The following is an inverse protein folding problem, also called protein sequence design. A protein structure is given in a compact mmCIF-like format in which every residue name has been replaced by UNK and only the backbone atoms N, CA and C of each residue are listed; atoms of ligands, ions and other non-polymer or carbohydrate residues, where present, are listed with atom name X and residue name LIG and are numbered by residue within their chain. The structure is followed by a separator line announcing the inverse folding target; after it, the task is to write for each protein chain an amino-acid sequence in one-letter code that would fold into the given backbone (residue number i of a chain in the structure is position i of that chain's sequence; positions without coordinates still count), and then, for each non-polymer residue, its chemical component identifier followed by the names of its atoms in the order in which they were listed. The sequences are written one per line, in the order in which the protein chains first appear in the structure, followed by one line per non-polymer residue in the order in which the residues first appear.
data_IF_727482155239
#
_entry.id   IF_727482155239
#
_cell.length_a   1.000
_cell.length_b   1.000
_cell.length_c   1.000
_cell.angle_alpha   90.00
_cell.angle_beta   90.00
_cell.angle_gamma   90.00
#
_symmetry.space_group_name_H-M   'P 1'
#
loop_
_entity.id
_entity.type
_entity.pdbx_description
1 polymer ?
#
# COMPACT_ATOMS: atom_id res chain seq x y z
N UNK A 1 45.42 -15.43 46.70
CA UNK A 1 44.34 -15.43 46.64
C UNK A 1 43.08 -14.28 45.90
N UNK A 2 43.50 -14.64 44.64
CA UNK A 2 42.66 -13.13 43.65
C UNK A 2 42.17 -13.68 42.66
N UNK A 3 42.15 -15.05 42.21
CA UNK A 3 42.43 -15.32 40.78
C UNK A 3 41.58 -16.38 40.41
N UNK A 4 40.47 -17.01 41.53
CA UNK A 4 39.50 -18.16 41.68
C UNK A 4 38.08 -17.61 41.55
N UNK A 5 38.25 -16.13 41.66
CA UNK A 5 36.46 -15.44 41.67
C UNK A 5 35.92 -15.45 40.45
N UNK A 6 37.16 -14.95 39.34
CA UNK A 6 37.07 -14.00 38.08
C UNK A 6 36.31 -15.26 36.83
N UNK A 7 36.77 -16.23 37.31
CA UNK A 7 36.50 -17.46 36.28
C UNK A 7 35.12 -18.15 36.87
N UNK A 8 34.70 -18.09 38.02
CA UNK A 8 33.28 -18.16 38.39
C UNK A 8 32.28 -17.19 37.63
N UNK A 9 32.46 -16.16 37.68
CA UNK A 9 31.41 -15.45 37.59
C UNK A 9 30.99 -14.92 35.96
N UNK A 10 32.06 -15.80 34.66
CA UNK A 10 31.84 -15.81 33.40
C UNK A 10 31.62 -17.01 33.07
N UNK A 11 31.55 -18.05 34.06
CA UNK A 11 30.99 -19.17 33.44
C UNK A 11 29.79 -19.73 33.84
N UNK A 12 28.71 -18.93 34.28
CA UNK A 12 27.28 -18.59 35.19
C UNK A 12 26.67 -18.37 33.88
N UNK A 13 27.22 -17.31 33.45
CA UNK A 13 26.18 -16.55 31.80
C UNK A 13 26.36 -17.21 30.53
N UNK A 14 26.41 -18.70 30.12
CA UNK A 14 26.01 -19.74 29.47
C UNK A 14 25.31 -20.88 29.84
N UNK A 15 24.61 -20.67 30.58
CA UNK A 15 23.49 -21.58 30.85
C UNK A 15 22.04 -20.60 30.27
N UNK A 16 22.11 -21.46 28.62
CA UNK A 16 21.30 -20.92 27.86
C UNK A 16 19.62 -21.12 28.24
N UNK A 17 19.14 -19.82 28.83
CA UNK A 17 17.72 -19.39 28.88
C UNK A 17 17.61 -19.75 27.33
N UNK A 18 16.85 -20.49 27.06
CA UNK A 18 16.08 -20.72 25.77
C UNK A 18 14.85 -19.49 26.40
N UNK A 19 15.30 -18.25 26.41
CA UNK A 19 14.24 -17.17 26.28
C UNK A 19 13.71 -18.10 25.16
N UNK A 20 12.32 -18.52 25.20
CA UNK A 20 11.51 -19.08 23.95
C UNK A 20 10.19 -17.69 23.74
N UNK A 21 11.30 -16.75 23.08
CA UNK A 21 10.96 -15.61 22.59
C UNK A 21 9.79 -15.86 22.03
N UNK A 22 8.32 -14.56 21.85
CA UNK A 22 7.19 -14.87 20.74
C UNK A 22 7.81 -15.40 19.85
N UNK A 23 6.91 -16.30 18.94
CA UNK A 23 7.39 -16.55 17.14
C UNK A 23 6.62 -15.03 16.14
N UNK A 24 7.26 -14.26 15.41
CA UNK A 24 6.29 -13.79 14.39
C UNK A 24 5.76 -14.55 13.27
N UNK A 25 4.48 -14.78 12.99
CA UNK A 25 3.84 -15.42 12.30
C UNK A 25 4.43 -15.02 11.09
N UNK A 26 3.81 -15.89 9.96
CA UNK A 26 4.56 -15.86 8.56
C UNK A 26 3.52 -14.64 7.86
N UNK A 27 3.79 -14.02 7.32
CA UNK A 27 2.70 -12.72 6.80
C UNK A 27 1.92 -13.50 5.63
N UNK A 28 0.88 -13.04 5.79
CA UNK A 28 -0.26 -13.42 4.72
C UNK A 28 -0.13 -12.72 2.99
N UNK A 29 0.22 -12.45 2.17
CA UNK A 29 0.09 -12.02 1.21
C UNK A 29 -1.18 -11.52 0.63
N UNK A 30 -1.58 -10.26 0.82
CA UNK A 30 -3.10 -9.59 0.49
C UNK A 30 -3.33 -9.51 -0.90
N UNK A 31 -2.12 -9.65 -1.85
CA UNK A 31 -1.57 -9.14 -3.28
C UNK A 31 -2.94 -10.67 -3.77
N UNK A 32 -3.10 -11.36 -2.86
CA UNK A 32 -3.70 -12.80 -3.04
C UNK A 32 -5.27 -13.29 -2.70
N UNK A 33 -5.79 -11.95 -1.77
CA UNK A 33 -6.55 -11.60 -1.25
C UNK A 33 -7.01 -11.61 -0.66
N UNK A 34 -8.21 -11.22 0.56
CA UNK A 34 -8.48 -10.73 1.83
C UNK A 34 -7.88 -12.39 2.63
N UNK A 35 -7.76 -12.04 3.84
CA UNK A 35 -7.50 -13.07 4.97
C UNK A 35 -8.19 -12.82 5.93
N UNK A 36 -9.26 -13.99 6.26
CA UNK A 36 -10.66 -14.15 6.80
C UNK A 36 -10.45 -15.61 8.10
N UNK A 37 -11.27 -14.89 9.08
CA UNK A 37 -10.97 -16.00 10.29
C UNK A 37 -12.98 -16.10 11.12
N UNK A 38 -13.79 -16.99 10.52
CA UNK A 38 -15.13 -16.70 11.21
C UNK A 38 -15.02 -18.00 12.39
N UNK A 39 -14.05 -18.42 12.66
CA UNK A 39 -14.01 -19.83 13.94
C UNK A 39 -12.92 -20.31 14.31
N UNK A 40 -12.93 -20.74 15.77
CA UNK A 40 -11.49 -21.62 15.99
C UNK A 40 -12.31 -22.90 16.85
N UNK A 41 -11.54 -24.06 16.77
CA UNK A 41 -12.31 -25.37 16.79
C UNK A 41 -11.47 -25.79 18.62
N UNK A 42 -12.36 -25.83 19.50
CA UNK A 42 -11.55 -26.24 20.57
C UNK A 42 -10.54 -27.56 20.87
N UNK A 43 -11.30 -28.29 19.84
CA UNK A 43 -10.83 -30.11 19.49
C UNK A 43 -8.95 -29.49 18.68
N UNK A 44 -8.34 -28.71 17.83
CA UNK A 44 -7.52 -28.30 17.41
C UNK A 44 -6.05 -28.69 18.43
N UNK A 45 -5.34 -29.13 18.13
CA UNK A 45 -4.09 -29.67 18.44
C UNK A 45 -3.19 -28.51 18.93
N UNK A 46 -2.51 -28.63 20.45
CA UNK A 46 -2.24 -27.49 21.20
C UNK A 46 -0.84 -27.23 20.26
N UNK A 47 -0.64 -25.92 20.27
CA UNK A 47 0.80 -25.60 19.58
C UNK A 47 0.19 -25.28 18.03
N UNK A 48 -1.04 -25.56 17.83
CA UNK A 48 -1.30 -25.34 16.39
C UNK A 48 -2.28 -23.82 16.16
N UNK A 49 -2.06 -23.11 15.19
CA UNK A 49 -2.97 -21.86 15.06
C UNK A 49 -3.16 -21.34 13.54
N UNK A 50 -4.24 -20.31 13.97
CA UNK A 50 -4.86 -20.16 12.39
C UNK A 50 -4.07 -20.02 11.03
N UNK A 51 -4.23 -20.51 10.02
CA UNK A 51 -4.31 -19.72 8.41
C UNK A 51 -5.44 -19.63 7.89
N UNK A 52 -4.98 -18.44 6.62
CA UNK A 52 -6.49 -18.04 6.25
C UNK A 52 -7.19 -19.41 5.98
N UNK A 53 -8.89 -18.55 6.33
CA UNK A 53 -10.03 -19.24 6.27
C UNK A 53 -10.62 -20.15 6.94
N UNK A 54 -10.04 -20.40 8.30
CA UNK A 54 -10.44 -21.11 9.33
C UNK A 54 -12.07 -20.64 10.05
N UNK A 55 -12.71 -21.44 9.68
CA UNK A 55 -14.45 -21.29 9.97
C UNK A 55 -14.79 -22.17 11.39
N UNK A 56 -13.92 -22.41 12.09
CA UNK A 56 -14.18 -23.63 13.54
C UNK A 56 -14.76 -24.55 13.48
N UNK A 57 -14.90 -24.80 12.02
CA UNK A 57 -15.75 -26.68 12.00
C UNK A 57 -14.18 -27.51 11.84
N UNK A 58 -12.83 -26.74 11.47
CA UNK A 58 -11.98 -27.28 11.68
C UNK A 58 -10.78 -28.15 12.47
N UNK A 59 -10.62 -29.26 12.36
CA UNK A 59 -9.66 -29.59 13.37
C UNK A 59 -8.36 -29.95 13.19
N UNK A 60 -8.06 -30.26 11.92
CA UNK A 60 -6.80 -30.42 11.20
C UNK A 60 -6.77 -29.87 9.84
N UNK A 61 -5.80 -29.46 9.03
CA UNK A 61 -6.23 -29.28 7.07
C UNK A 61 -5.66 -28.32 6.89
N UNK A 62 -6.12 -27.80 5.78
CA UNK A 62 -4.95 -26.67 5.20
C UNK A 62 -5.17 -24.92 5.72
N UNK A 63 -6.14 -25.07 6.72
CA UNK A 63 -6.58 -23.71 7.24
C UNK A 63 -6.31 -23.81 8.62
N UNK A 64 -4.94 -24.56 9.25
CA UNK A 64 -4.63 -24.75 10.30
C UNK A 64 -3.08 -24.70 10.26
N UNK A 65 -1.94 -24.18 10.83
CA UNK A 65 -0.54 -24.28 11.38
C UNK A 65 -0.62 -25.35 12.26
N UNK A 66 0.64 -26.21 11.84
CA UNK A 66 0.91 -27.06 13.15
C UNK A 66 2.43 -26.38 13.88
N UNK A 67 2.78 -25.12 13.36
CA UNK A 67 3.07 -24.56 14.16
C UNK A 67 3.08 -22.66 14.25
N UNK A 68 3.85 -21.70 15.50
CA UNK A 68 3.49 -20.72 14.86
C UNK A 68 4.48 -20.10 13.86
N UNK A 69 5.61 -20.63 13.92
CA UNK A 69 6.09 -20.10 12.36
C UNK A 69 6.09 -19.92 11.10
N UNK A 70 5.04 -21.25 11.08
CA UNK A 70 4.18 -21.35 9.37
C UNK A 70 3.05 -20.80 9.63
N UNK A 71 2.33 -20.05 10.81
CA UNK A 71 1.12 -19.49 10.60
C UNK A 71 1.05 -18.03 10.07
N UNK A 72 -0.27 -17.80 9.85
CA UNK A 72 -0.48 -16.17 9.79
C UNK A 72 -0.72 -15.50 10.72
N UNK A 73 -1.75 -16.41 12.00
CA UNK A 73 -2.18 -15.64 12.80
C UNK A 73 -1.20 -16.45 14.29
N UNK A 74 -0.98 -15.50 15.27
CA UNK A 74 -0.54 -16.50 16.53
C UNK A 74 -1.00 -15.70 17.30
N UNK A 75 -1.06 -16.89 18.95
CA UNK A 75 -1.44 -16.00 20.30
C UNK A 75 -0.37 -15.83 21.17
N UNK A 76 -0.08 -14.84 22.09
CA UNK A 76 0.60 -14.41 22.48
C UNK A 76 0.13 -14.39 24.13
N UNK A 77 1.23 -14.65 25.16
CA UNK A 77 0.97 -14.18 26.74
C UNK A 77 1.58 -12.98 27.26
N UNK A 78 1.17 -12.60 28.30
CA UNK A 78 1.63 -11.14 28.76
C UNK A 78 1.71 -11.61 30.33
N UNK A 79 2.79 -12.35 30.71
CA UNK A 79 3.51 -12.47 31.63
C UNK A 79 2.26 -13.11 32.62
N UNK A 80 2.82 -13.29 34.41
CA UNK A 80 2.09 -13.57 35.75
C UNK A 80 0.87 -12.85 35.68
N UNK A 81 0.99 -11.44 35.28
CA UNK A 81 -0.22 -11.14 35.86
C UNK A 81 -1.33 -10.44 34.93
N UNK A 82 -2.55 -9.89 35.52
CA UNK A 82 -3.25 -9.05 34.58
C UNK A 82 -2.69 -8.41 33.49
N UNK A 83 -3.17 -8.60 32.06
CA UNK A 83 -2.30 -7.69 31.35
C UNK A 83 -2.82 -6.20 31.24
N UNK A 84 -2.16 -5.20 31.14
CA UNK A 84 -2.19 -4.07 30.86
C UNK A 84 -1.91 -3.81 29.57
N UNK A 85 -2.50 -2.60 28.83
CA UNK A 85 -1.55 -2.16 27.74
C UNK A 85 -0.44 -1.77 27.17
N UNK A 86 0.44 -1.62 28.36
CA UNK A 86 1.63 -1.61 28.76
C UNK A 86 2.26 -3.30 28.45
N UNK A 87 1.89 -4.17 28.83
CA UNK A 87 2.51 -5.43 29.50
C UNK A 87 2.99 -5.66 28.25
N UNK A 88 4.17 -6.64 28.07
CA UNK A 88 5.02 -6.74 26.90
C UNK A 88 4.50 -8.44 26.95
N UNK A 89 4.52 -9.00 25.43
CA UNK A 89 4.26 -10.53 25.16
C UNK A 89 5.94 -11.08 26.00
N UNK A 90 5.12 -12.27 25.94
CA UNK A 90 6.09 -13.32 27.02
C UNK A 90 6.70 -14.34 26.54
N UNK A 91 5.64 -14.90 25.52
CA UNK A 91 5.52 -16.23 24.79
C UNK A 91 4.45 -16.45 24.06
N UNK A 92 4.79 -17.34 23.03
CA UNK A 92 3.37 -18.05 22.37
C UNK A 92 3.05 -18.61 23.41
N UNK A 93 1.26 -18.62 23.05
CA UNK A 93 0.53 -19.52 23.69
C UNK A 93 0.35 -20.84 22.99
N UNK A 94 0.87 -22.07 23.90
CA UNK A 94 1.20 -23.64 22.86
C UNK A 94 -0.07 -24.56 23.61
N UNK A 95 -1.13 -23.93 24.73
CA UNK A 95 -1.46 -25.20 25.27
C UNK A 95 -2.87 -25.39 24.31
N UNK A 96 -3.63 -26.59 24.94
CA UNK A 96 -4.68 -27.25 24.10
C UNK A 96 -5.99 -25.66 24.61
N UNK A 97 -6.97 -26.04 23.54
CA UNK A 97 -8.08 -25.02 22.80
C UNK A 97 -9.01 -25.37 23.64
N UNK A 98 -9.25 -26.22 25.15
CA UNK A 98 -10.53 -26.19 25.58
C UNK A 98 -11.09 -24.90 26.41
N UNK A 99 -12.27 -24.36 26.32
CA UNK A 99 -12.38 -23.57 27.06
C UNK A 99 -12.60 -23.83 28.65
N UNK A 100 -11.57 -23.23 29.50
CA UNK A 100 -10.97 -23.52 31.02
C UNK A 100 -10.31 -22.38 31.57
N UNK A 101 -10.43 -22.30 32.56
CA UNK A 101 -9.64 -21.08 33.16
C UNK A 101 -7.98 -20.64 32.50
N UNK A 102 -7.54 -19.18 32.64
CA UNK A 102 -6.22 -19.44 31.99
C UNK A 102 -5.92 -19.89 30.97
N UNK A 103 -7.26 -19.83 29.43
CA UNK A 103 -6.81 -20.14 28.53
C UNK A 103 -7.02 -19.79 27.08
N UNK A 104 -6.47 -19.30 25.97
CA UNK A 104 -6.79 -19.02 25.05
C UNK A 104 -7.62 -20.11 24.58
N UNK A 105 -8.93 -20.11 23.95
CA UNK A 105 -9.66 -21.18 23.77
C UNK A 105 -10.22 -21.26 22.11
N UNK A 106 -10.78 -22.29 21.54
CA UNK A 106 -11.74 -22.77 20.17
C UNK A 106 -13.20 -22.21 20.65
N UNK A 107 -14.28 -21.52 20.32
CA UNK A 107 -15.23 -21.23 20.47
C UNK A 107 -16.50 -21.65 18.92
N UNK A 108 -15.62 -22.50 18.50
CA UNK A 108 -16.41 -23.20 17.26
C UNK A 108 -16.20 -21.77 16.20
N UNK A 109 -17.74 -22.03 16.00
CA UNK A 109 -18.08 -20.94 14.46
C UNK A 109 -18.42 -19.28 15.51
N UNK A 110 -18.18 -19.07 17.02
CA UNK A 110 -18.01 -18.00 17.02
C UNK A 110 -16.41 -17.46 17.48
N UNK A 111 -15.44 -18.07 16.68
CA UNK A 111 -14.14 -17.60 16.84
C UNK A 111 -13.31 -17.79 18.31
N UNK A 112 -12.47 -16.96 18.60
CA UNK A 112 -11.84 -17.54 19.39
C UNK A 112 -11.85 -16.96 20.96
N UNK A 113 -11.61 -17.60 22.27
CA UNK A 113 -12.44 -16.76 23.34
C UNK A 113 -10.32 -16.56 24.46
N UNK A 114 -10.90 -15.53 25.02
CA UNK A 114 -9.80 -15.54 25.68
C UNK A 114 -10.44 -15.38 27.30
N UNK A 115 -9.83 -16.48 28.56
CA UNK A 115 -10.54 -16.83 29.53
C UNK A 115 -9.38 -16.67 30.44
N UNK A 116 -9.12 -15.27 30.78
CA UNK A 116 -7.90 -15.17 31.48
C UNK A 116 -8.26 -15.30 33.41
N UNK A 117 -6.82 -15.59 34.08
CA UNK A 117 -7.05 -15.78 35.22
C UNK A 117 -5.73 -15.58 35.68
N UNK A 118 -5.69 -14.98 37.28
CA UNK A 118 -3.90 -14.87 37.74
C UNK A 118 -3.30 -15.37 37.80
N UNK A 119 -2.52 -15.13 37.40
CA UNK A 119 -0.96 -16.03 37.25
C UNK A 119 -0.46 -16.30 36.12
N UNK A 120 -1.14 -16.36 34.62
CA UNK A 120 -1.35 -16.95 33.42
C UNK A 120 -1.25 -15.59 32.71
N UNK A 121 -1.95 -14.64 32.08
CA UNK A 121 -1.64 -13.49 31.57
C UNK A 121 -2.08 -13.77 30.44
N UNK A 122 -3.45 -14.43 29.90
CA UNK A 122 -4.10 -14.99 28.32
C UNK A 122 -3.71 -13.17 28.07
N UNK A 123 -3.00 -13.41 26.78
CA UNK A 123 -2.82 -12.50 25.87
C UNK A 123 -3.71 -12.29 24.50
N UNK A 124 -3.12 -12.03 23.47
CA UNK A 124 -3.68 -11.35 22.42
C UNK A 124 -3.37 -12.67 21.55
N UNK A 125 -4.17 -11.94 19.62
CA UNK A 125 -3.90 -12.38 18.57
C UNK A 125 -3.29 -11.62 17.61
N UNK A 126 -2.09 -12.25 17.32
CA UNK A 126 -1.57 -11.39 16.38
C UNK A 126 -1.22 -12.25 15.02
N UNK A 127 -1.66 -11.38 13.74
CA UNK A 127 -1.91 -11.71 12.43
C UNK A 127 -0.97 -10.89 11.42
N UNK A 128 0.59 -11.37 10.88
CA UNK A 128 1.10 -10.94 9.97
C UNK A 128 0.71 -10.50 8.64
N UNK A 129 0.45 -9.47 7.33
CA UNK A 129 0.26 -9.36 6.48
C UNK A 129 1.95 -8.80 5.84
N UNK A 130 1.49 -9.38 4.30
CA UNK A 130 2.49 -8.71 3.72
C UNK A 130 1.43 -7.79 2.74
N UNK A 131 1.69 -6.09 2.36
CA UNK A 131 0.58 -5.06 2.17
C UNK A 131 1.91 -4.64 0.65
N UNK A 132 2.78 -5.52 0.34
CA UNK A 132 3.38 -4.93 -0.91
C UNK A 132 2.45 -4.99 -2.31
N UNK A 133 2.56 -3.96 -2.70
CA UNK A 133 1.52 -3.11 -3.77
C UNK A 133 0.34 -3.31 -3.72
N UNK A 134 -0.04 -2.88 -2.03
CA UNK A 134 -1.39 -2.82 -1.53
C UNK A 134 -1.40 -1.49 -1.00
N UNK A 135 -2.75 -0.87 -0.58
CA UNK A 135 -3.33 -0.02 0.01
C UNK A 135 -4.79 0.15 0.46
N UNK A 136 -5.10 1.30 1.25
CA UNK A 136 -6.44 0.91 2.11
C UNK A 136 -6.65 -0.69 2.42
N UNK A 137 -5.80 -0.76 3.25
CA UNK A 137 -6.19 -2.28 4.40
C UNK A 137 -7.14 -2.22 5.08
N UNK A 138 -8.14 -2.62 5.18
CA UNK A 138 -9.71 -2.78 5.72
C UNK A 138 -9.10 -4.11 6.83
N UNK A 139 -9.66 -3.39 7.76
CA UNK A 139 -10.24 -4.61 9.09
C UNK A 139 -11.76 -4.62 9.70
N UNK A 140 -12.27 -5.90 9.15
CA UNK A 140 -13.66 -5.81 10.58
C UNK A 140 -13.42 -6.72 11.09
N UNK A 141 -14.19 -6.88 12.31
CA UNK A 141 -14.21 -7.75 13.30
C UNK A 141 -14.99 -7.43 14.18
N UNK A 142 -15.68 -8.14 15.03
CA UNK A 142 -16.18 -8.38 15.92
C UNK A 142 -15.72 -9.01 17.43
N UNK A 143 -16.05 -8.05 18.52
CA UNK A 143 -15.92 -8.11 19.72
C UNK A 143 -16.85 -8.78 20.62
N UNK A 144 -16.65 -10.04 21.19
CA UNK A 144 -18.10 -10.58 22.15
C UNK A 144 -17.12 -10.48 23.72
N UNK A 145 -18.50 -10.59 24.92
CA UNK A 145 -18.84 -10.72 25.88
C UNK A 145 -19.46 -12.31 26.09
N UNK A 146 -18.73 -13.30 26.72
CA UNK A 146 -19.03 -14.60 26.64
C UNK A 146 -18.87 -15.06 28.03
N UNK A 147 -18.39 -14.36 28.97
CA UNK A 147 -18.51 -14.45 30.32
C UNK A 147 -18.72 -12.89 31.17
N UNK A 148 -19.37 -12.41 31.91
CA UNK A 148 -19.58 -11.05 32.86
C UNK A 148 -18.49 -11.40 33.57
N UNK A 149 -17.70 -10.27 34.28
CA UNK A 149 -17.05 -10.29 35.41
C UNK A 149 -17.08 -9.18 36.23
N UNK A 150 -16.53 -8.44 36.93
CA UNK A 150 -16.28 -7.23 37.79
C UNK A 150 -15.57 -6.92 37.27
N UNK A 151 -14.51 -6.97 36.58
CA UNK A 151 -13.29 -5.95 36.65
C UNK A 151 -13.35 -5.28 35.12
N UNK A 152 -12.86 -4.65 34.57
CA UNK A 152 -13.29 -3.39 33.02
C UNK A 152 -11.68 -4.74 32.17
N UNK A 153 -12.24 -5.12 31.35
CA UNK A 153 -11.34 -5.73 30.40
C UNK A 153 -12.60 -5.40 29.31
N UNK A 154 -10.86 -5.48 28.20
CA UNK A 154 -11.92 -5.54 26.84
C UNK A 154 -10.26 -6.11 25.46
N UNK A 155 -11.09 -5.41 24.31
CA UNK A 155 -10.04 -6.08 23.32
C UNK A 155 -9.81 -4.76 22.50
N UNK A 156 -8.43 -4.69 22.36
CA UNK A 156 -8.22 -3.51 21.28
C UNK A 156 -7.32 -3.65 20.41
N UNK A 157 -7.54 -3.30 19.20
CA UNK A 157 -7.14 -3.21 17.93
C UNK A 157 -6.31 -2.26 18.16
N UNK A 158 -4.98 -2.79 17.65
CA UNK A 158 -3.38 -2.24 17.37
C UNK A 158 -2.37 -2.71 15.69
N UNK A 159 -1.54 -2.40 15.56
CA UNK A 159 -0.89 -2.69 14.23
C UNK A 159 0.24 -2.12 14.63
N UNK A 160 1.83 -2.86 13.95
CA UNK A 160 2.58 -2.09 13.75
C UNK A 160 3.65 -2.25 12.60
N UNK A 161 4.42 -2.05 12.32
CA UNK A 161 5.37 -1.92 10.73
C UNK A 161 6.57 -2.90 11.17
N UNK A 162 6.63 -4.04 10.59
CA UNK A 162 7.63 -5.01 10.67
C UNK A 162 7.21 -5.66 11.85
N UNK A 163 8.34 -6.80 12.57
CA UNK A 163 8.21 -7.50 13.74
C UNK A 163 8.93 -7.56 14.73
N UNK A 164 8.53 -6.06 15.18
CA UNK A 164 9.66 -5.47 16.26
C UNK A 164 8.76 -4.01 16.47
N UNK A 165 8.99 -3.57 17.98
CA UNK A 165 8.96 -2.05 18.31
C UNK A 165 7.53 -2.81 19.21
N UNK A 166 6.99 -1.16 19.44
CA UNK A 166 5.20 -0.82 20.12
C UNK A 166 4.26 -1.28 18.95
N UNK A 167 3.49 -1.71 19.53
CA UNK A 167 1.60 -1.28 18.94
C UNK A 167 1.85 0.11 19.13
N UNK A 168 1.14 0.43 18.25
CA UNK A 168 -0.29 1.42 18.28
C UNK A 168 -1.03 1.33 17.98
N UNK A 169 -1.71 2.41 18.60
CA UNK A 169 -3.42 1.99 17.77
C UNK A 169 -3.90 2.29 16.52
N UNK A 170 -4.84 0.89 15.95
CA UNK A 170 -5.37 0.99 14.59
C UNK A 170 -6.07 2.06 14.12
N UNK A 171 -6.54 2.60 14.73
CA UNK A 171 -6.97 4.24 14.71
C UNK A 171 -7.00 5.05 15.63
N UNK A 172 -6.95 6.17 15.28
CA UNK A 172 -6.89 7.62 16.29
C UNK A 172 -8.01 7.81 17.59
N UNK A 173 -9.31 7.49 16.41
CA UNK A 173 -10.16 7.49 17.39
C UNK A 173 -10.75 5.70 18.59
N UNK A 174 -10.21 5.85 19.49
CA UNK A 174 -10.38 5.04 20.70
C UNK A 174 -11.45 3.90 20.51
N UNK A 175 -12.62 4.33 20.54
CA UNK A 175 -14.21 4.02 20.30
C UNK A 175 -14.04 2.93 19.20
N UNK A 176 -13.70 3.24 18.00
CA UNK A 176 -13.52 2.11 16.87
C UNK A 176 -12.55 1.30 16.94
N UNK A 177 -11.95 1.44 17.54
CA UNK A 177 -10.89 -0.12 18.03
C UNK A 177 -11.17 -0.66 19.12
N UNK A 178 -11.84 -0.13 20.13
CA UNK A 178 -11.71 -0.91 21.51
C UNK A 178 -12.96 -1.51 21.73
N UNK A 179 -13.17 -2.82 22.00
CA UNK A 179 -14.48 -3.85 22.56
C UNK A 179 -14.20 -3.76 23.97
N UNK A 180 -15.19 -2.90 24.78
CA UNK A 180 -15.24 -3.13 26.08
C UNK A 180 -16.23 -4.11 26.39
N UNK A 181 -15.55 -4.90 27.64
CA UNK A 181 -16.43 -6.10 27.87
C UNK A 181 -17.94 -5.67 29.01
N UNK A 182 -19.13 -6.45 28.45
CA UNK A 182 -20.38 -5.98 28.42
C UNK A 182 -20.70 -6.48 30.00
N UNK A 183 -21.85 -5.87 30.55
CA UNK A 183 -22.65 -6.18 32.06
C UNK A 183 -23.51 -7.97 31.91
N UNK A 184 -23.88 -7.62 30.27
CA UNK A 184 -24.54 -8.93 29.58
C UNK A 184 -23.32 -9.67 28.79
N UNK A 185 -24.08 -10.96 28.36
CA UNK A 185 -22.78 -11.52 27.63
C UNK A 185 -23.96 -11.36 26.17
N UNK A 186 -23.24 -11.03 24.99
CA UNK A 186 -23.36 -10.28 23.66
C UNK A 186 -22.10 -10.43 22.90
N UNK A 187 -22.53 -9.90 21.67
CA UNK A 187 -21.23 -9.43 20.80
C UNK A 187 -21.84 -8.46 20.01
N UNK A 188 -20.46 -7.47 19.27
CA UNK A 188 -20.43 -6.07 18.99
C UNK A 188 -19.95 -6.09 17.49
N UNK A 189 -19.98 -6.42 16.18
CA UNK A 189 -19.06 -5.73 14.94
C UNK A 189 -18.73 -4.55 15.23
N UNK A 190 -17.31 -4.46 15.01
CA UNK A 190 -16.55 -3.56 15.46
C UNK A 190 -17.04 -2.32 14.18
N UNK A 191 -16.89 -1.54 13.92
CA UNK A 191 -17.16 -0.35 12.72
C UNK A 191 -15.38 -1.09 12.17
N UNK A 192 -15.64 -0.98 10.73
CA UNK A 192 -14.85 -1.17 9.55
C UNK A 192 -13.40 -0.20 9.55
N UNK A 193 -12.24 -0.62 10.20
CA UNK A 193 -10.87 -0.01 10.11
C UNK A 193 -10.26 0.05 9.24
N UNK A 194 -9.90 1.31 8.70
CA UNK A 194 -8.58 1.21 7.56
C UNK A 194 -7.68 1.70 8.42
N UNK A 195 -6.58 0.88 8.10
CA UNK A 195 -5.07 1.30 8.93
C UNK A 195 -4.64 2.18 8.35
N UNK A 196 -3.74 2.68 9.32
CA UNK A 196 -2.80 4.50 8.35
C UNK A 196 -1.99 3.74 7.35
N UNK A 197 -1.65 4.88 6.40
CA UNK A 197 -0.88 4.71 5.28
C UNK A 197 0.28 3.88 5.24
N UNK A 198 0.94 4.49 6.31
CA UNK A 198 2.46 3.90 6.97
C UNK A 198 2.47 2.36 6.74
N UNK A 199 1.09 1.81 6.78
CA UNK A 199 0.86 0.46 6.92
C UNK A 199 0.44 -0.51 5.17
N UNK A 200 0.86 0.96 4.19
CA UNK A 200 0.79 0.42 2.79
C UNK A 200 2.02 -0.42 2.02
N UNK A 201 1.94 -0.59 1.50
CA UNK A 201 3.23 -1.26 0.23
C UNK A 201 4.73 -1.86 1.47
N UNK A 202 4.05 -2.61 2.34
CA UNK A 202 5.04 -2.77 3.29
C UNK A 202 5.02 -4.42 3.12
N UNK A 203 6.22 -5.06 3.35
CA UNK A 203 6.43 -6.58 3.40
C UNK A 203 6.01 -7.22 4.12
N UNK A 204 5.93 -6.25 5.31
CA UNK A 204 5.44 -7.13 6.82
C UNK A 204 5.17 -5.58 7.27
N UNK A 205 3.24 -6.49 7.94
CA UNK A 205 2.79 -5.50 9.21
C UNK A 205 1.73 -6.21 9.97
N UNK A 206 1.99 -6.43 11.09
CA UNK A 206 1.45 -7.12 12.31
C UNK A 206 0.41 -6.23 12.52
N UNK A 207 -1.10 -6.89 12.87
CA UNK A 207 -2.11 -6.26 13.57
C UNK A 207 -1.84 -7.20 14.52
N UNK A 208 -2.35 -6.64 15.45
CA UNK A 208 -3.16 -7.28 16.98
C UNK A 208 -4.26 -6.93 17.95
N UNK A 209 -4.98 -7.96 17.96
CA UNK A 209 -6.02 -7.84 19.06
C UNK A 209 -5.45 -8.08 20.44
N UNK A 210 -5.46 -7.18 21.42
CA UNK A 210 -5.19 -7.32 22.62
C UNK A 210 -6.36 -6.99 23.14
N UNK A 211 -6.21 -8.39 24.30
CA UNK A 211 -7.15 -8.61 25.14
C UNK A 211 -6.69 -7.98 26.63
N UNK A 212 -7.08 -7.22 27.74
CA UNK A 212 -6.27 -6.44 28.30
C UNK A 212 -7.01 -5.99 29.76
N UNK A 213 -6.69 -5.78 30.33
CA UNK A 213 -7.53 -5.02 32.21
C UNK A 213 -7.38 -3.83 32.09
N UNK A 214 -8.34 -3.04 31.62
CA UNK A 214 -8.10 -1.33 31.76
C UNK A 214 -8.28 -0.70 32.57
N UNK A 215 -8.22 -1.42 34.22
CA UNK A 215 -7.81 -0.21 35.43
C UNK A 215 -6.73 -1.74 36.49
N UNK A 216 -6.43 -0.92 37.04
CA UNK A 216 -5.15 -1.40 37.75
C UNK A 216 -5.67 -1.65 39.18
N UNK A 217 -6.67 -1.09 39.41
CA UNK A 217 -7.63 -1.64 40.54
C UNK A 217 -8.43 -2.05 41.21
N UNK A 218 -9.49 -2.44 40.28
CA UNK A 218 -10.39 -3.49 40.09
C UNK A 218 -10.53 -4.95 40.93
N UNK A 219 -10.45 -4.95 41.93
CA UNK A 219 -11.25 -7.06 42.25
C UNK A 219 -11.64 -7.25 41.62
N UNK A 220 -12.43 -9.06 42.01
CA UNK A 220 -13.43 -9.25 41.67
C UNK A 220 -13.48 -10.00 40.31
N UNK A 221 -14.33 -10.90 39.88
CA UNK A 221 -14.18 -11.85 39.05
C UNK A 221 -13.65 -11.14 37.10
N UNK A 222 -13.17 -11.89 36.62
CA UNK A 222 -12.78 -11.45 35.19
C UNK A 222 -13.91 -12.05 34.17
N UNK A 223 -14.35 -11.18 33.25
CA UNK A 223 -14.61 -11.77 32.07
C UNK A 223 -14.27 -12.23 31.40
N UNK A 224 -14.98 -13.32 30.64
CA UNK A 224 -14.79 -14.05 29.19
C UNK A 224 -14.91 -13.39 28.23
N UNK A 225 -13.89 -12.88 27.19
CA UNK A 225 -14.09 -12.26 26.16
C UNK A 225 -14.03 -12.94 24.82
N UNK A 226 -14.69 -12.43 23.34
CA UNK A 226 -14.59 -13.32 22.45
C UNK A 226 -13.91 -12.16 21.13
N UNK A 227 -13.17 -12.90 20.47
CA UNK A 227 -12.70 -12.33 18.93
C UNK A 227 -13.38 -13.53 17.92
N UNK A 228 -13.95 -12.74 17.14
CA UNK A 228 -14.37 -13.74 15.64
C UNK A 228 -14.96 -12.42 14.56
N UNK A 229 -15.57 -13.00 13.11
CA UNK A 229 -15.91 -12.30 12.00
C UNK A 229 -14.60 -11.44 11.63
N UNK A 230 -13.33 -11.77 11.67
CA UNK A 230 -11.92 -11.28 11.38
C UNK A 230 -12.17 -11.36 9.71
N UNK A 231 -12.10 -10.16 8.97
CA UNK A 231 -11.45 -10.11 7.52
C UNK A 231 -10.60 -9.08 7.78
N UNK A 232 -9.69 -9.01 6.90
CA UNK A 232 -8.38 -8.40 6.42
C UNK A 232 -8.80 -7.82 4.83
N UNK A 233 -8.99 -6.59 4.37
CA UNK A 233 -8.81 -6.32 2.69
C UNK A 233 -7.89 -5.45 2.57
N UNK A 234 -7.91 -5.33 0.98
CA UNK A 234 -7.37 -4.33 0.64
C UNK A 234 -7.10 -3.93 -0.87
N UNK A 235 -7.08 -2.93 -1.20
CA UNK A 235 -7.10 -2.28 -2.44
C UNK A 235 -5.87 -2.53 -3.62
N UNK A 236 -5.64 -3.04 -4.69
CA UNK A 236 -4.09 -2.44 -5.52
C UNK A 236 -3.52 -1.49 -5.24
N UNK A 237 -2.31 -0.91 -4.83
CA UNK A 237 -1.63 0.47 -4.78
C UNK A 237 -1.07 0.18 -6.16
N UNK A 238 -1.66 1.04 -6.54
CA UNK A 238 -0.52 1.55 -8.21
C UNK A 238 1.05 1.96 -7.52
N UNK A 239 1.85 1.39 -7.92
CA UNK A 239 3.55 1.12 -7.77
C UNK A 239 3.90 2.62 -8.76
N UNK A 240 4.55 3.88 -8.19
CA UNK A 240 5.38 5.10 -8.51
C UNK A 240 6.72 4.48 -8.51
N UNK A 241 7.46 4.51 -9.47
CA UNK A 241 8.76 3.73 -9.66
C UNK A 241 9.51 5.36 -9.42
N UNK A 242 10.46 5.56 -8.94
CA UNK A 242 10.90 6.54 -8.87
C UNK A 242 12.62 6.40 -9.92
N UNK A 243 13.31 7.38 -10.09
CA UNK A 243 14.70 7.41 -10.59
C UNK A 243 15.16 8.41 -9.55
N UNK A 244 16.49 7.46 -9.01
CA UNK A 244 17.36 8.15 -7.97
C UNK A 244 18.82 8.45 -9.05
N UNK A 245 18.61 8.96 -9.79
CA UNK A 245 20.32 8.99 -11.00
C UNK A 245 20.94 10.39 -9.83
N UNK A 246 22.18 9.80 -9.61
CA UNK A 246 23.05 10.56 -8.64
C UNK A 246 23.31 11.74 -10.04
N UNK A 247 23.04 13.16 -9.48
CA UNK A 247 23.39 14.60 -9.61
C UNK A 247 24.86 14.21 -10.10
N UNK A 248 25.65 13.84 -10.82
CA UNK A 248 27.01 14.04 -11.15
C UNK A 248 26.93 15.34 -11.24
N UNK A 249 27.60 16.48 -11.14
CA UNK A 249 28.02 17.64 -11.60
C UNK A 249 29.34 17.21 -12.58
N UNK A 250 28.67 17.11 -13.61
CA UNK A 250 30.21 17.18 -14.87
C UNK A 250 30.91 18.23 -14.68
N UNK A 251 32.07 18.42 -15.24
CA UNK A 251 33.08 19.39 -15.20
C UNK A 251 32.43 20.69 -15.94
N UNK A 252 32.76 21.86 -15.70
CA UNK A 252 31.96 23.20 -16.43
C UNK A 252 32.50 23.13 -17.90
N UNK A 253 33.21 22.10 -18.83
CA UNK A 253 33.74 22.26 -19.69
C UNK A 253 32.95 21.68 -21.10
N UNK A 254 31.49 21.71 -21.69
CA UNK A 254 31.46 21.69 -22.90
C UNK A 254 31.29 20.09 -23.76
N UNK A 255 30.82 19.07 -22.87
CA UNK A 255 31.02 17.74 -23.92
C UNK A 255 29.36 17.15 -23.04
N UNK A 256 29.01 16.33 -23.73
CA UNK A 256 28.08 16.17 -23.51
C UNK A 256 28.19 14.12 -22.18
N UNK A 257 28.03 15.04 -20.76
CA UNK A 257 27.91 13.98 -20.17
C UNK A 257 27.02 12.65 -20.01
N UNK A 258 27.19 12.02 -20.74
CA UNK A 258 26.14 10.82 -20.86
C UNK A 258 25.94 10.30 -19.10
N UNK A 259 24.53 10.43 -18.61
CA UNK A 259 23.86 10.24 -17.38
C UNK A 259 24.38 8.71 -16.89
N UNK A 260 24.96 8.99 -15.82
CA UNK A 260 25.15 7.44 -15.17
C UNK A 260 24.26 6.16 -14.95
N UNK A 261 24.81 5.30 -14.79
CA UNK A 261 23.61 3.80 -14.91
C UNK A 261 23.58 3.93 -13.00
N UNK A 262 22.32 4.64 -12.89
CA UNK A 262 21.43 4.54 -11.16
C UNK A 262 20.74 3.17 -10.96
N UNK A 263 20.74 3.05 -10.00
CA UNK A 263 20.00 1.24 -9.66
C UNK A 263 18.32 2.20 -9.20
N UNK A 264 17.56 1.69 -9.36
CA UNK A 264 15.51 2.04 -9.04
C UNK A 264 15.97 1.45 -7.47
N UNK A 265 15.36 2.49 -6.87
CA UNK A 265 14.99 2.44 -5.46
C UNK A 265 13.46 2.40 -5.10
N UNK A 266 13.26 1.30 -4.58
CA UNK A 266 12.07 1.14 -4.17
C UNK A 266 11.21 0.88 -3.11
N UNK A 267 11.75 2.82 -2.54
CA UNK A 267 11.22 2.92 -0.82
C UNK A 267 10.26 3.11 -1.28
N UNK A 268 8.90 3.03 -0.04
CA UNK A 268 7.78 3.88 -0.16
C UNK A 268 7.43 5.16 0.86
N UNK A 269 6.90 5.77 -0.34
CA UNK A 269 6.66 7.15 0.27
C UNK A 269 5.52 7.80 -0.79
N UNK A 270 4.91 8.18 -1.22
CA UNK A 270 4.03 9.31 -1.82
C UNK A 270 5.04 10.32 -2.15
N UNK A 271 5.29 9.93 -3.94
CA UNK A 271 6.14 11.27 -4.18
C UNK A 271 5.62 11.33 -5.43
N UNK A 272 5.77 12.23 -6.49
CA UNK A 272 5.79 12.34 -8.13
C UNK A 272 6.83 11.78 -8.36
N UNK A 273 7.02 11.29 -9.63
CA UNK A 273 8.11 11.46 -10.77
C UNK A 273 8.77 13.03 -10.46
N UNK A 274 9.37 13.16 -9.34
CA UNK A 274 10.59 14.61 -10.12
C UNK A 274 11.21 14.51 -11.37
N UNK A 275 10.89 14.69 -12.35
CA UNK A 275 11.96 15.30 -13.54
C UNK A 275 13.36 15.91 -13.12
N UNK A 276 14.00 15.71 -13.24
CA UNK A 276 15.35 15.91 -12.18
C UNK A 276 15.26 18.26 -12.51
N UNK A 277 15.58 18.32 -10.90
CA UNK A 277 15.01 19.70 -10.52
C UNK A 277 15.97 20.39 -11.02
N UNK A 278 16.09 21.13 -11.89
CA UNK A 278 17.03 22.64 -12.50
C UNK A 278 18.27 22.50 -12.79
N UNK A 279 18.03 22.62 -14.45
CA UNK A 279 19.04 23.48 -15.13
C UNK A 279 18.97 23.76 -16.25
N UNK A 280 18.81 24.64 -16.36
CA UNK A 280 17.72 25.89 -17.63
C UNK A 280 18.48 25.47 -18.96
N UNK A 281 18.87 24.22 -19.70
CA UNK A 281 19.16 23.88 -20.78
C UNK A 281 19.28 22.47 -21.47
N UNK A 282 19.14 21.57 -20.45
CA UNK A 282 19.10 20.27 -20.75
C UNK A 282 17.74 19.48 -21.25
N UNK A 283 18.12 18.80 -22.18
CA UNK A 283 17.26 17.52 -23.50
C UNK A 283 17.48 16.95 -21.70
N UNK A 284 16.16 15.72 -21.76
CA UNK A 284 16.36 14.50 -21.11
C UNK A 284 15.32 13.00 -21.30
N UNK A 285 16.12 12.28 -21.41
CA UNK A 285 15.63 11.30 -22.24
C UNK A 285 14.51 10.53 -20.51
N UNK A 286 13.33 10.07 -21.04
CA UNK A 286 12.19 9.74 -20.06
C UNK A 286 12.46 8.19 -20.26
N UNK A 287 12.23 7.07 -19.37
CA UNK A 287 12.43 5.41 -19.50
C UNK A 287 11.67 5.13 -19.05
N UNK A 288 10.81 4.14 -19.17
CA UNK A 288 9.44 3.39 -18.96
C UNK A 288 9.54 2.12 -19.01
N UNK A 289 9.73 1.30 -17.86
CA UNK A 289 9.14 -0.27 -17.86
C UNK A 289 7.70 -0.58 -17.92
N UNK A 290 7.76 -1.72 -18.16
CA UNK A 290 6.73 -2.63 -18.71
C UNK A 290 4.94 -2.07 -17.96
N UNK A 291 3.83 -3.02 -19.05
CA UNK A 291 2.61 -2.23 -19.06
C UNK A 291 1.99 -3.03 -17.40
N UNK A 292 2.20 -1.64 -16.56
CA UNK A 292 1.02 -1.47 -15.33
C UNK A 292 1.67 -0.45 -14.67
N UNK A 293 2.97 0.56 -14.62
CA UNK A 293 3.23 1.87 -14.14
C UNK A 293 2.09 3.28 -14.47
N UNK A 294 1.96 4.36 -13.01
CA UNK A 294 1.84 5.54 -13.35
C UNK A 294 2.54 6.53 -13.51
N UNK A 295 2.49 6.76 -14.52
CA UNK A 295 3.91 8.16 -14.87
C UNK A 295 3.29 9.39 -14.36
N UNK A 296 3.72 10.00 -13.56
CA UNK A 296 3.07 11.71 -12.91
C UNK A 296 4.73 12.57 -13.02
N UNK A 297 4.21 13.13 -14.17
CA UNK A 297 4.97 14.51 -14.65
C UNK A 297 4.40 15.55 -13.87
N UNK A 298 5.69 16.18 -12.96
CA UNK A 298 5.28 17.54 -12.78
C UNK A 298 6.78 18.53 -12.90
N UNK A 299 6.52 19.38 -13.60
CA UNK A 299 7.08 20.81 -13.84
C UNK A 299 8.39 21.53 -12.89
N UNK A 300 8.74 21.44 -12.60
CA UNK A 300 9.87 22.40 -11.69
C UNK A 300 9.37 23.96 -12.43
N UNK A 301 10.25 25.13 -11.60
CA UNK A 301 9.42 26.50 -12.35
C UNK A 301 9.45 26.97 -13.29
N UNK A 302 10.48 26.32 -14.61
CA UNK A 302 10.78 26.80 -15.66
C UNK A 302 10.12 25.20 -17.07
N UNK A 303 10.03 25.79 -17.98
CA UNK A 303 9.93 25.17 -19.12
C UNK A 303 10.97 24.08 -19.79
N UNK A 304 10.44 23.35 -18.96
CA UNK A 304 11.40 21.99 -19.15
C UNK A 304 10.38 21.28 -20.34
N UNK A 305 11.90 20.91 -21.20
CA UNK A 305 11.35 20.27 -22.50
C UNK A 305 11.85 18.73 -21.91
N UNK A 306 11.03 17.62 -22.21
CA UNK A 306 10.98 16.27 -22.13
C UNK A 306 11.26 15.46 -23.00
N UNK A 307 12.26 15.17 -23.14
CA UNK A 307 12.44 14.39 -24.73
C UNK A 307 12.53 12.91 -24.11
N UNK A 308 12.37 12.22 -25.49
CA UNK A 308 11.56 10.62 -25.40
C UNK A 308 12.42 10.14 -26.10
N UNK A 309 13.69 9.15 -25.89
CA UNK A 309 14.26 8.40 -26.40
C UNK A 309 13.73 7.30 -27.10
N UNK A 310 12.60 6.67 -26.26
CA UNK A 310 12.12 5.45 -26.38
C UNK A 310 10.16 5.60 -26.61
N UNK A 311 9.65 4.65 -26.69
CA UNK A 311 8.30 4.84 -26.61
C UNK A 311 7.57 4.86 -25.08
N UNK A 312 6.76 5.77 -24.70
CA UNK A 312 6.21 5.29 -23.31
C UNK A 312 5.03 4.32 -23.34
N UNK A 313 5.39 3.49 -22.19
CA UNK A 313 4.21 2.90 -22.15
C UNK A 313 3.43 2.81 -20.30
N UNK A 314 2.98 3.58 -20.21
CA UNK A 314 2.28 2.82 -19.02
C UNK A 314 0.76 3.10 -18.90
N UNK A 315 0.31 3.10 -17.96
CA UNK A 315 -1.18 2.53 -17.48
C UNK A 315 -2.24 4.06 -17.35
N UNK A 316 -1.06 4.93 -16.97
CA UNK A 316 -1.84 6.52 -16.85
C UNK A 316 -0.79 7.12 -16.75
N UNK A 317 -1.20 8.29 -17.25
CA UNK A 317 0.19 9.77 -16.92
C UNK A 317 -0.74 10.77 -16.98
N UNK A 318 0.19 11.33 -15.62
CA UNK A 318 -0.84 12.51 -15.13
C UNK A 318 -0.02 13.99 -15.13
N UNK A 319 0.02 14.82 -15.55
CA UNK A 319 0.15 15.86 -15.50
C UNK A 319 -0.72 17.13 -14.65
N UNK A 320 0.01 17.71 -13.38
CA UNK A 320 -0.81 18.12 -12.57
C UNK A 320 -0.13 19.72 -12.64
N UNK A 321 1.03 20.35 -13.42
CA UNK A 321 1.31 21.73 -13.55
C UNK A 321 1.97 21.77 -14.99
N UNK A 322 1.63 23.15 -15.52
CA UNK A 322 2.08 23.75 -16.84
C UNK A 322 3.17 22.51 -17.51
N UNK A 323 3.34 21.83 -18.54
CA UNK A 323 4.18 20.73 -18.54
C UNK A 323 4.57 21.02 -20.01
N UNK A 324 5.71 20.69 -21.00
CA UNK A 324 6.18 20.46 -22.66
C UNK A 324 6.75 19.77 -22.50
N UNK A 325 6.45 18.38 -22.71
CA UNK A 325 6.85 17.44 -23.73
C UNK A 325 7.33 17.93 -25.05
N UNK A 326 8.99 17.64 -25.29
CA UNK A 326 9.42 17.87 -26.74
C UNK A 326 10.01 17.07 -27.28
N UNK A 327 9.73 16.26 -28.47
CA UNK A 327 10.19 14.83 -28.82
C UNK A 327 11.15 14.83 -29.98
N UNK A 328 12.50 14.70 -29.78
CA UNK A 328 13.60 15.05 -30.02
C UNK A 328 14.63 13.45 -31.12
N UNK A 329 13.53 12.88 -30.96
CA UNK A 329 13.69 11.76 -31.92
C UNK A 329 13.77 11.77 -33.71
N UNK A 330 14.65 10.97 -33.76
CA UNK A 330 14.92 11.13 -35.60
C UNK A 330 14.24 9.45 -36.00
N UNK A 331 13.31 9.04 -35.16
CA UNK A 331 12.22 8.16 -35.61
C UNK A 331 11.37 8.15 -34.74
N UNK A 332 9.96 7.74 -35.82
CA UNK A 332 8.56 7.43 -34.87
C UNK A 332 8.64 7.39 -33.83
N UNK A 333 7.71 7.92 -32.44
CA UNK A 333 7.52 7.53 -31.09
C UNK A 333 6.30 7.82 -30.75
N UNK A 334 5.73 6.99 -30.32
CA UNK A 334 4.64 6.82 -29.38
C UNK A 334 4.47 6.79 -27.56
N UNK A 335 3.44 7.56 -27.29
CA UNK A 335 2.86 7.16 -26.02
C UNK A 335 1.93 6.65 -25.80
N UNK A 336 1.72 5.23 -25.08
CA UNK A 336 0.63 4.77 -24.74
C UNK A 336 0.59 4.91 -23.36
N UNK A 337 -0.72 4.47 -22.71
CA UNK A 337 -1.68 4.95 -21.53
C UNK A 337 -2.43 6.45 -21.44
N UNK A 338 -3.39 6.27 -20.60
CA UNK A 338 -4.44 7.45 -20.79
C UNK A 338 -3.78 8.58 -19.93
N UNK A 339 -3.95 9.66 -20.34
CA UNK A 339 -3.20 11.09 -20.28
C UNK A 339 -4.44 11.99 -19.44
N UNK A 340 -3.80 12.60 -18.28
CA UNK A 340 -4.48 12.89 -17.66
C UNK A 340 -3.90 14.30 -17.64
N UNK A 341 -4.32 15.61 -18.48
CA UNK A 341 -3.84 16.82 -18.64
C UNK A 341 -4.08 17.86 -18.04
N UNK A 342 -4.58 17.89 -16.52
CA UNK A 342 -4.61 19.06 -15.71
C UNK A 342 -4.09 20.49 -15.74
N UNK A 343 -2.68 20.24 -16.29
CA UNK A 343 -2.38 21.31 -16.31
C UNK A 343 -1.62 21.38 -17.94
N UNK A 344 -1.06 22.21 -18.63
CA UNK A 344 -1.15 22.80 -19.55
C UNK A 344 0.08 21.66 -20.64
N UNK A 345 -0.27 21.23 -21.30
CA UNK A 345 0.64 20.10 -22.12
C UNK A 345 0.82 20.23 -23.52
N UNK A 346 2.63 21.04 -24.32
CA UNK A 346 3.08 20.39 -25.03
C UNK A 346 3.07 19.63 -26.05
N UNK A 347 2.76 19.20 -26.77
CA UNK A 347 3.03 18.33 -27.92
C UNK A 347 4.14 18.63 -28.83
N UNK A 348 4.80 18.41 -29.43
CA UNK A 348 5.60 18.82 -30.54
C UNK A 348 6.18 17.39 -31.44
N UNK A 349 6.30 17.57 -32.97
CA UNK A 349 6.94 16.67 -33.52
C UNK A 349 8.38 16.89 -34.08
N UNK A 350 9.53 16.76 -34.44
CA UNK A 350 10.41 17.28 -34.58
C UNK A 350 10.83 16.40 -36.28
N UNK A 351 11.89 15.76 -36.24
CA UNK A 351 12.34 15.18 -37.40
C UNK A 351 11.33 13.53 -37.98
N UNK A 352 10.91 13.14 -37.03
CA UNK A 352 10.02 12.52 -36.94
C UNK A 352 8.56 12.42 -36.17
N UNK A 353 7.90 11.55 -36.48
CA UNK A 353 5.85 11.71 -35.75
C UNK A 353 6.00 11.23 -34.24
N UNK A 354 5.31 11.83 -34.00
CA UNK A 354 4.70 11.14 -32.22
C UNK A 354 3.03 11.05 -32.51
N UNK A 355 3.08 9.74 -31.82
CA UNK A 355 1.67 8.97 -31.42
C UNK A 355 1.19 9.09 -30.37
N UNK A 356 0.00 10.08 -29.97
CA UNK A 356 -0.40 9.80 -28.89
C UNK A 356 -1.72 8.74 -29.00
N UNK A 357 -1.36 7.65 -28.72
CA UNK A 357 -2.58 6.04 -28.79
C UNK A 357 -3.44 6.15 -28.31
N UNK A 358 -3.37 6.66 -26.74
CA UNK A 358 -4.71 6.69 -26.14
C UNK A 358 -5.50 7.86 -25.57
N UNK A 359 -6.42 7.72 -24.49
CA UNK A 359 -7.20 8.90 -24.50
C UNK A 359 -6.73 9.98 -23.99
N UNK A 360 -6.82 11.25 -24.06
CA UNK A 360 -6.30 12.81 -23.36
C UNK A 360 -7.45 13.21 -22.69
N UNK A 361 -7.57 13.47 -21.50
CA UNK A 361 -8.18 14.20 -20.83
C UNK A 361 -7.91 15.29 -19.91
N UNK A 362 -9.23 15.92 -18.78
CA UNK A 362 -8.32 17.25 -18.26
C UNK A 362 -8.88 18.58 -18.98
N UNK A 363 -8.48 19.79 -18.20
CA UNK A 363 -8.44 20.84 -18.71
C UNK A 363 -8.03 22.11 -18.71
N UNK A 364 -6.44 21.50 -18.58
CA UNK A 364 -5.24 22.39 -19.13
C UNK A 364 -4.90 22.84 -20.73
N UNK A 365 -4.35 23.69 -21.00
CA UNK A 365 -4.28 23.95 -22.62
C UNK A 365 -3.43 22.57 -23.34
N UNK A 366 -3.96 22.59 -24.39
CA UNK A 366 -2.92 21.59 -25.25
C UNK A 366 -2.48 22.18 -26.11
N UNK A 367 -0.92 22.04 -26.55
CA UNK A 367 -0.27 23.03 -27.84
C UNK A 367 0.66 22.03 -28.86
N UNK A 368 0.33 21.82 -29.57
CA UNK A 368 1.11 21.41 -30.87
C UNK A 368 1.98 22.34 -31.26
N UNK A 369 3.07 21.67 -31.39
CA UNK A 369 4.00 22.40 -32.38
C UNK A 369 5.01 21.86 -32.93
N UNK A 370 4.96 21.69 -34.59
CA UNK A 370 6.25 20.96 -34.79
C UNK A 370 7.09 22.02 -35.47
N UNK A 371 8.64 21.74 -35.21
CA UNK A 371 9.87 22.70 -35.53
C UNK A 371 10.52 21.80 -36.91
N UNK A 372 9.95 20.42 -36.80
CA UNK A 372 10.76 19.98 -38.32
C UNK A 372 9.16 19.17 -39.11
N UNK A 373 9.65 18.18 -40.14
CA UNK A 373 8.63 17.40 -40.46
C UNK A 373 7.31 16.09 -40.34
N UNK A 374 7.96 16.00 -38.49
CA UNK A 374 7.22 14.88 -38.21
C UNK A 374 5.36 15.82 -37.58
N UNK A 375 4.77 14.78 -37.97
CA UNK A 375 3.21 15.37 -37.43
C UNK A 375 3.38 14.61 -35.84
N UNK A 376 2.22 15.27 -35.27
CA UNK A 376 1.78 14.79 -33.82
C UNK A 376 0.14 14.37 -34.44
N UNK A 377 0.17 12.82 -33.95
CA UNK A 377 -1.20 12.15 -34.26
C UNK A 377 -1.66 11.12 -32.76
N UNK A 378 -3.05 12.37 -33.22
CA UNK A 378 -3.63 11.88 -31.76
C UNK A 378 -5.11 10.88 -32.36
N UNK A 379 -4.69 9.22 -31.83
CA UNK A 379 -5.61 8.11 -32.17
C UNK A 379 -6.21 7.93 -31.30
N UNK A 380 -6.31 8.56 -29.70
CA UNK A 380 -7.08 8.07 -28.63
C UNK A 380 -8.51 9.31 -28.85
N UNK A 381 -9.27 8.14 -28.36
CA UNK A 381 -11.06 8.84 -28.12
C UNK A 381 -10.85 9.52 -26.95
N UNK A 382 -10.40 10.88 -26.96
CA UNK A 382 -10.39 11.92 -26.06
C UNK A 382 -11.63 12.42 -25.97
N UNK A 383 -11.37 13.29 -24.26
CA UNK A 383 -12.30 13.43 -23.17
C UNK A 383 -11.75 14.74 -23.04
N UNK A 384 -10.80 15.35 -23.41
CA UNK A 384 -9.69 16.59 -22.80
C UNK A 384 -10.99 18.12 -23.53
N UNK A 385 -11.13 18.44 -22.41
CA UNK A 385 -12.47 19.96 -22.22
C UNK A 385 -11.77 21.11 -22.30
N UNK A 386 -9.88 21.30 -21.92
CA UNK A 386 -9.49 22.66 -21.98
C UNK A 386 -9.55 23.14 -23.26
N UNK A 387 -8.51 24.23 -23.37
CA UNK A 387 -8.52 24.89 -24.95
C UNK A 387 -7.27 24.04 -25.46
N UNK A 388 -7.26 23.95 -27.17
CA UNK A 388 -6.13 23.27 -28.35
C UNK A 388 -5.76 24.31 -29.34
N UNK A 389 -4.76 24.81 -28.96
CA UNK A 389 -3.50 25.39 -29.79
C UNK A 389 -2.99 24.92 -31.05
N UNK A 390 -2.98 24.72 -32.14
CA UNK A 390 -2.15 24.21 -33.45
C UNK A 390 -1.83 25.56 -33.88
N UNK A 391 -0.09 25.55 -32.91
CA UNK A 391 0.88 26.50 -33.42
C UNK A 391 1.59 26.58 -34.86
N UNK A 392 2.32 25.33 -35.09
CA UNK A 392 2.84 24.86 -36.27
C UNK A 392 2.57 23.36 -36.71
N UNK A 393 3.35 23.45 -37.85
CA UNK A 393 3.64 22.04 -37.91
C UNK A 393 2.36 21.12 -38.34
N UNK A 394 2.17 19.79 -38.59
CA UNK A 394 1.11 18.77 -38.52
C UNK A 394 0.32 18.07 -37.58
N UNK A 395 -0.70 18.41 -37.62
CA UNK A 395 -1.37 17.57 -36.42
C UNK A 395 -1.98 16.88 -37.09
N UNK A 396 -2.25 15.29 -36.74
CA UNK A 396 -2.82 14.31 -37.32
C UNK A 396 -4.04 13.90 -36.57
N UNK A 397 -5.35 13.55 -36.82
CA UNK A 397 -6.32 13.50 -36.16
C UNK A 397 -6.58 11.85 -36.89
N UNK A 398 -6.38 10.99 -35.56
CA UNK A 398 -6.51 9.61 -35.97
C UNK A 398 -7.88 8.86 -35.04
N UNK A 399 -8.40 9.80 -35.01
CA UNK A 399 -9.71 9.19 -33.97
C UNK A 399 -10.61 10.64 -34.20
N UNK A 400 -12.09 10.23 -34.11
CA UNK A 400 -13.01 11.35 -34.84
C UNK A 400 -13.75 12.31 -33.69
N UNK A 401 -12.82 11.74 -31.94
CA UNK A 401 -12.75 12.64 -30.85
C UNK A 401 -11.98 13.15 -30.85
N UNK A 402 -10.57 13.04 -31.47
CA UNK A 402 -9.04 13.00 -30.99
C UNK A 402 -9.15 14.18 -30.42
N UNK A 403 -9.97 15.67 -30.44
CA UNK A 403 -9.94 16.96 -30.02
C UNK A 403 -10.86 16.73 -28.70
N UNK A 404 -11.30 16.26 -28.41
CA UNK A 404 -12.68 16.08 -27.09
C UNK A 404 -13.92 16.32 -27.78
N UNK A 405 -14.66 16.98 -26.88
CA UNK A 405 -15.70 16.35 -26.92
C UNK A 405 -16.52 18.78 -27.07
N UNK A 406 -15.48 19.23 -26.21
CA UNK A 406 -15.81 20.34 -25.86
C UNK A 406 -14.39 21.68 -25.67
N UNK A 407 -14.33 22.80 -25.16
CA UNK A 407 -13.32 23.53 -25.33
C UNK A 407 -13.23 24.17 -27.02
N UNK A 408 -11.92 25.05 -26.65
CA UNK A 408 -11.81 25.95 -28.00
C UNK A 408 -11.07 25.44 -28.87
N UNK A 409 -10.54 25.53 -30.12
CA UNK A 409 -9.75 24.92 -30.74
C UNK A 409 -9.21 26.01 -31.98
N UNK A 410 -7.98 26.38 -31.67
CA UNK A 410 -7.44 27.67 -31.91
C UNK A 410 -6.21 27.16 -33.28
N UNK A 411 -6.27 27.54 -34.44
CA UNK A 411 -5.26 27.07 -35.59
C UNK A 411 -4.98 28.71 -35.75
N UNK A 412 -3.39 28.82 -35.13
CA UNK A 412 -2.50 30.34 -34.84
C UNK A 412 -1.68 29.61 -36.40
N UNK A 413 -1.23 28.26 -36.89
CA UNK A 413 -0.47 28.02 -38.01
C UNK A 413 -0.40 26.25 -38.10
N UNK A 414 0.38 26.13 -39.21
CA UNK A 414 0.21 24.56 -39.39
C UNK A 414 -0.42 24.26 -40.23
N UNK A 415 -0.63 22.78 -40.20
CA UNK A 415 -1.62 22.23 -41.56
C UNK A 415 -2.49 21.16 -40.38
N UNK A 416 -3.87 20.67 -39.95
CA UNK A 416 -4.70 19.69 -39.63
C UNK A 416 -5.06 19.02 -40.70
N UNK A 417 -4.77 17.49 -40.28
CA UNK A 417 -4.63 16.51 -41.29
C UNK A 417 -5.53 15.60 -40.68
N UNK A 418 -6.78 15.19 -41.25
CA UNK A 418 -7.67 14.14 -40.85
C UNK A 418 -7.97 13.56 -42.00
N UNK A 419 -6.99 12.86 -42.99
CA UNK A 419 -6.89 11.74 -43.85
C UNK A 419 -7.67 10.43 -43.46
N UNK A 420 -6.60 10.16 -41.61
CA UNK A 420 -6.57 9.25 -41.61
C UNK A 420 -7.98 8.71 -40.64
N UNK A 421 -9.06 9.70 -40.28
CA UNK A 421 -10.08 9.58 -39.10
C UNK A 421 -11.52 9.90 -40.02
N UNK A 422 -12.71 10.19 -39.32
CA UNK A 422 -14.13 10.43 -39.51
C UNK A 422 -14.40 11.72 -39.71
N UNK A 423 -15.03 12.36 -40.40
CA UNK A 423 -15.51 13.59 -41.24
C UNK A 423 -15.39 14.98 -40.03
N UNK A 424 -14.64 16.08 -40.26
CA UNK A 424 -14.64 16.98 -39.57
C UNK A 424 -16.11 17.73 -39.76
N UNK A 425 -17.09 18.19 -38.92
CA UNK A 425 -18.24 19.08 -39.04
C UNK A 425 -17.76 20.01 -38.56
N UNK A 426 -17.72 21.01 -39.31
CA UNK A 426 -17.53 22.82 -39.08
C UNK A 426 -19.13 23.54 -38.60
N UNK A 427 -19.55 23.41 -37.83
CA UNK A 427 -20.74 24.34 -37.28
C UNK A 427 -20.58 25.46 -38.25
N UNK A 428 -22.06 26.25 -39.23
CA UNK A 428 -21.96 27.26 -39.75
C UNK A 428 -21.10 27.83 -41.37
N UNK A 429 -20.17 26.59 -41.34
CA UNK A 429 -19.89 26.43 -43.25
C UNK A 429 -20.54 25.10 -44.04
N UNK A 430 -21.61 24.69 -44.42
CA UNK A 430 -22.21 23.88 -45.44
C UNK A 430 -21.85 24.59 -46.54
#
# INVERSE_FOLDING_TARGET
MKNIYLKLLLGVLLLGVKVLGQTNPTAYNLATGSWTLTGWNSAIAAGSYPLNGNTGTQTTGATIATSAASANMVFWLHGPNDPLIATASTANYTSNYINASGKIFGNGTNGIGFNNTGGVGIGSAVLSLNTTGRSNIQINWTGRTLGVGARTYGIRLMYRIGTSGLFLDANPTPSNIFYAAGASLGSTAMPTITLPSAANNTSIVQVLWYSYNEATTTSGTRPTLGLDEISVSSSSSSTNFYWNGSTTSGPPTGGPSVGGSGAWNTTPANTNWISPTDNTSGTYTAWTNSTSSIANFTAGSGTSLVDIGTNVVASNINISSGLSFAFNATTDRSISGKIAAAGNLSLRGQSAGLTIADEISGAGTLSFASTGTGAVTLNGNSIHTGPKNLISGILNLGHANALGTSGSFNISGGTLDNSTAGAITIPGYT
#
